data_IF_044188722037
#
_entry.id   IF_044188722037
#
_cell.length_a   1.000
_cell.length_b   1.000
_cell.length_c   1.000
_cell.angle_alpha   90.00
_cell.angle_beta   90.00
_cell.angle_gamma   90.00
#
_symmetry.space_group_name_H-M   'P 1'
#
loop_
_entity.id
_entity.type
_entity.pdbx_description
1 polymer ?
#
# COMPACT_ATOMS: atom_id res chain seq x y z
N UNK A 1 31.54 -25.16 -43.04
CA UNK A 1 30.31 -24.69 -42.07
C UNK A 1 30.26 -25.12 -40.65
N UNK A 2 31.35 -25.36 -40.13
CA UNK A 2 31.73 -25.82 -38.65
C UNK A 2 32.10 -24.43 -38.03
N UNK A 3 33.66 -24.25 -38.87
CA UNK A 3 34.37 -23.06 -38.75
C UNK A 3 33.62 -21.88 -37.87
N UNK A 4 32.86 -21.41 -38.65
CA UNK A 4 31.54 -20.26 -38.89
C UNK A 4 30.87 -20.28 -37.66
N UNK A 5 30.25 -21.21 -37.14
CA UNK A 5 29.40 -21.35 -35.73
C UNK A 5 30.36 -21.59 -34.54
N UNK A 6 31.65 -21.77 -34.41
CA UNK A 6 32.55 -21.82 -33.13
C UNK A 6 32.99 -20.32 -33.10
N UNK A 7 33.09 -19.91 -34.35
CA UNK A 7 33.56 -18.16 -34.11
C UNK A 7 32.15 -17.60 -33.82
N UNK A 8 30.86 -17.63 -34.36
CA UNK A 8 29.51 -17.07 -33.73
C UNK A 8 29.48 -17.13 -32.13
N UNK A 9 29.72 -18.42 -31.82
CA UNK A 9 29.30 -19.07 -30.60
C UNK A 9 30.84 -17.98 -29.62
N UNK A 10 31.75 -18.26 -30.07
CA UNK A 10 32.64 -17.47 -29.03
C UNK A 10 32.41 -15.61 -29.27
N UNK A 11 32.11 -15.37 -29.95
CA UNK A 11 31.48 -14.03 -29.96
C UNK A 11 30.39 -13.73 -28.89
N UNK A 12 29.53 -14.75 -29.00
CA UNK A 12 28.54 -14.39 -28.37
C UNK A 12 28.71 -14.88 -26.82
N UNK A 13 29.66 -15.49 -26.59
CA UNK A 13 30.09 -16.08 -24.87
C UNK A 13 30.57 -14.82 -24.68
N UNK A 14 31.86 -14.12 -25.45
CA UNK A 14 32.41 -13.28 -25.33
C UNK A 14 32.01 -11.82 -24.99
N UNK A 15 30.23 -11.72 -25.44
CA UNK A 15 29.39 -10.94 -25.28
C UNK A 15 28.76 -10.60 -24.04
N UNK A 16 28.05 -12.38 -23.82
CA UNK A 16 27.56 -12.41 -22.26
C UNK A 16 28.60 -11.94 -21.39
N UNK A 17 29.86 -12.07 -21.13
CA UNK A 17 30.56 -12.16 -20.54
C UNK A 17 30.68 -10.53 -20.24
N UNK A 18 31.06 -9.69 -20.96
CA UNK A 18 31.04 -8.34 -21.29
C UNK A 18 30.12 -7.82 -20.63
N UNK A 19 29.30 -7.84 -21.03
CA UNK A 19 27.64 -7.84 -20.37
C UNK A 19 27.43 -8.02 -18.68
N UNK A 20 27.65 -9.56 -18.63
CA UNK A 20 27.79 -9.41 -17.00
C UNK A 20 29.02 -9.23 -16.01
N UNK A 21 29.80 -8.53 -16.85
CA UNK A 21 31.11 -7.60 -16.08
C UNK A 21 30.46 -6.68 -16.12
N UNK A 22 29.36 -5.70 -16.55
CA UNK A 22 28.71 -4.31 -16.39
C UNK A 22 28.03 -4.38 -15.57
N UNK A 23 27.31 -5.03 -14.49
CA UNK A 23 26.42 -5.41 -13.60
C UNK A 23 27.22 -5.10 -11.98
N UNK A 24 28.21 -4.26 -11.77
CA UNK A 24 28.48 -3.81 -11.02
C UNK A 24 28.62 -2.06 -10.56
N UNK A 25 27.07 -1.71 -10.18
CA UNK A 25 26.79 -0.52 -9.65
C UNK A 25 27.37 -0.77 -8.50
N UNK A 26 28.59 -0.63 -7.92
CA UNK A 26 29.04 -0.36 -6.81
C UNK A 26 28.51 1.30 -6.14
N UNK A 27 27.41 1.64 -6.30
CA UNK A 27 27.18 2.88 -5.73
C UNK A 27 27.80 3.57 -4.22
N UNK A 28 28.65 4.45 -4.07
CA UNK A 28 29.14 4.47 -3.07
C UNK A 28 28.33 5.12 -2.19
N UNK A 29 27.41 4.60 -1.53
CA UNK A 29 26.20 4.59 -0.57
C UNK A 29 27.19 6.32 0.31
N UNK A 30 26.47 7.32 -0.50
CA UNK A 30 26.88 9.01 0.09
C UNK A 30 26.03 8.35 1.73
N UNK A 31 27.22 8.55 2.70
CA UNK A 31 26.80 8.51 4.18
C UNK A 31 25.52 9.90 4.01
N UNK A 32 23.93 9.29 4.63
CA UNK A 32 23.30 10.26 4.77
C UNK A 32 23.29 11.36 5.63
N UNK A 33 23.34 12.13 5.13
CA UNK A 33 22.82 13.26 6.38
C UNK A 33 22.04 13.01 7.45
N UNK A 34 20.92 12.46 7.30
CA UNK A 34 19.97 11.50 8.01
C UNK A 34 20.56 10.96 9.00
N UNK A 35 21.28 10.75 9.77
CA UNK A 35 21.36 9.73 11.00
C UNK A 35 20.19 8.86 11.08
N UNK A 36 18.78 8.95 10.96
CA UNK A 36 17.60 8.25 11.23
C UNK A 36 18.02 7.53 9.70
N UNK A 37 18.54 7.44 8.62
CA UNK A 37 18.64 6.64 7.66
C UNK A 37 19.92 5.61 7.54
N UNK A 38 20.43 5.62 8.46
CA UNK A 38 21.77 4.62 8.42
C UNK A 38 21.68 3.41 8.08
N UNK A 39 22.42 2.53 7.67
CA UNK A 39 22.14 0.98 8.09
C UNK A 39 21.97 0.88 9.72
N UNK A 40 21.36 -0.29 10.10
CA UNK A 40 20.97 -0.65 11.24
C UNK A 40 20.22 0.10 11.81
N UNK A 41 19.68 1.55 11.91
CA UNK A 41 18.52 1.87 12.48
C UNK A 41 17.10 1.92 12.05
N UNK A 42 16.16 1.24 13.19
CA UNK A 42 15.16 0.57 12.91
C UNK A 42 14.35 1.08 13.58
N UNK A 43 12.67 1.79 13.53
CA UNK A 43 12.14 2.18 14.28
C UNK A 43 11.50 1.33 15.13
N UNK A 44 11.77 1.87 16.60
CA UNK A 44 11.42 1.19 17.91
C UNK A 44 10.43 1.19 18.25
N UNK A 45 9.40 1.90 17.51
CA UNK A 45 8.04 1.39 18.51
C UNK A 45 7.86 2.34 19.37
N UNK A 46 6.99 3.30 19.69
CA UNK A 46 6.34 3.97 20.66
C UNK A 46 6.59 3.43 21.86
N UNK A 47 6.32 2.42 22.11
CA UNK A 47 6.55 1.69 23.64
C UNK A 47 7.63 1.52 24.08
N UNK A 48 8.56 1.54 23.06
CA UNK A 48 9.95 2.12 23.47
C UNK A 48 10.24 3.11 24.55
N UNK A 49 9.59 4.40 24.09
CA UNK A 49 9.14 5.89 24.33
C UNK A 49 8.55 5.75 25.76
N UNK A 50 7.32 5.03 25.80
CA UNK A 50 6.76 5.16 26.87
C UNK A 50 7.23 4.83 28.69
N UNK A 51 8.34 4.29 28.80
CA UNK A 51 9.44 3.58 29.68
C UNK A 51 9.61 5.41 30.51
N UNK A 52 10.04 6.07 29.55
CA UNK A 52 10.57 6.92 30.03
C UNK A 52 9.64 8.50 29.90
N UNK A 53 8.77 8.32 29.00
CA UNK A 53 7.76 9.70 28.52
C UNK A 53 5.94 8.84 29.09
N UNK A 54 5.54 8.87 29.87
CA UNK A 54 4.45 7.74 30.43
C UNK A 54 2.98 8.79 29.68
N UNK A 55 3.49 9.90 30.42
CA UNK A 55 2.21 11.18 29.80
C UNK A 55 1.84 11.47 28.90
N UNK A 56 3.00 11.83 27.72
CA UNK A 56 3.02 11.96 26.24
C UNK A 56 2.44 10.50 25.70
N UNK A 57 2.98 9.34 26.06
CA UNK A 57 2.37 8.36 25.70
C UNK A 57 0.80 8.28 25.75
N UNK A 58 0.17 8.38 26.66
CA UNK A 58 -1.16 7.83 27.60
C UNK A 58 -1.93 9.28 26.40
N UNK A 59 -1.68 10.34 26.48
CA UNK A 59 -2.56 11.01 25.78
C UNK A 59 -2.19 11.22 24.28
N UNK A 60 -0.89 11.63 23.25
CA UNK A 60 -0.95 10.65 22.06
C UNK A 60 -1.76 10.05 21.42
N UNK A 61 -1.64 8.84 21.99
CA UNK A 61 -2.55 7.34 21.43
C UNK A 61 -3.99 7.84 21.16
N UNK A 62 -4.49 8.72 21.91
CA UNK A 62 -5.55 9.33 22.24
C UNK A 62 -5.79 10.38 20.97
N UNK A 63 -5.23 11.10 20.44
CA UNK A 63 -5.25 11.99 19.26
C UNK A 63 -5.22 11.64 17.71
N UNK A 64 -6.00 12.51 17.65
CA UNK A 64 -5.99 12.30 15.97
C UNK A 64 -4.78 11.43 14.91
N UNK A 65 -3.43 12.03 15.45
CA UNK A 65 -2.56 11.61 14.88
C UNK A 65 -2.47 10.44 15.58
N UNK A 66 -2.28 9.81 16.98
CA UNK A 66 -1.51 8.75 17.29
C UNK A 66 -2.65 7.83 16.73
N UNK A 67 -4.25 7.84 16.03
CA UNK A 67 -5.04 7.46 15.81
C UNK A 67 -5.46 7.22 14.06
N UNK A 68 -4.06 8.18 13.64
CA UNK A 68 -4.16 8.41 11.84
C UNK A 68 -4.29 6.95 11.09
N UNK A 69 -3.18 6.10 11.48
CA UNK A 69 -3.28 4.52 10.91
C UNK A 69 -3.67 3.27 11.54
N UNK A 70 -3.99 2.59 11.04
CA UNK A 70 -4.53 1.06 11.55
C UNK A 70 -5.21 0.28 10.58
N UNK A 71 -5.10 -0.98 11.04
CA UNK A 71 -5.94 -2.14 10.38
C UNK A 71 -6.92 -1.95 9.78
N UNK A 72 -7.22 -2.40 8.45
CA UNK A 72 -8.58 -2.65 7.61
C UNK A 72 -9.93 -3.15 8.40
N UNK A 73 -9.94 -3.00 9.40
CA UNK A 73 -11.22 -3.52 10.05
C UNK A 73 -12.22 -2.99 10.78
N UNK A 74 -13.40 -3.08 11.43
CA UNK A 74 -14.57 -2.94 11.90
C UNK A 74 -13.75 -1.72 13.18
N UNK A 75 -13.38 -2.27 14.17
CA UNK A 75 -12.70 -1.70 14.98
C UNK A 75 -12.05 0.07 14.92
N UNK A 76 -11.00 -0.02 13.64
CA UNK A 76 -10.84 1.34 13.29
C UNK A 76 -11.60 2.01 12.20
N UNK A 77 -12.85 1.48 11.28
CA UNK A 77 -13.09 2.03 10.27
C UNK A 77 -14.15 3.06 10.89
N UNK A 78 -14.15 4.24 10.48
CA UNK A 78 -15.65 5.13 10.52
C UNK A 78 -16.83 4.20 8.87
N UNK A 79 -16.35 3.63 8.38
CA UNK A 79 -16.89 3.68 7.11
C UNK A 79 -17.96 2.71 7.26
N UNK A 80 -19.49 3.20 6.69
CA UNK A 80 -20.86 2.82 6.93
C UNK A 80 -20.67 1.59 6.24
N UNK A 81 -21.39 0.56 5.96
CA UNK A 81 -21.90 -0.11 4.74
C UNK A 81 -23.61 -0.34 4.36
N UNK A 82 -23.92 0.86 4.82
CA UNK A 82 -25.39 0.34 4.11
C UNK A 82 -25.32 0.86 2.74
N UNK A 83 -26.71 1.04 2.64
CA UNK A 83 -26.91 1.38 0.82
C UNK A 83 -26.43 2.42 -0.04
N UNK A 84 -26.39 3.46 1.31
CA UNK A 84 -25.99 5.10 0.93
C UNK A 84 -24.28 5.09 0.96
N UNK A 85 -23.63 3.70 0.78
CA UNK A 85 -22.40 3.33 1.13
C UNK A 85 -21.71 3.03 -0.34
N UNK A 86 -22.76 2.86 -1.79
CA UNK A 86 -22.40 2.18 -2.86
C UNK A 86 -22.28 3.93 -3.90
N UNK A 87 -21.01 3.93 -4.21
CA UNK A 87 -20.51 4.93 -5.13
C UNK A 87 -20.54 5.08 -6.30
N UNK A 88 -21.06 5.42 -7.21
CA UNK A 88 -20.75 5.24 -8.57
C UNK A 88 -19.82 6.26 -9.09
N UNK A 89 -18.80 5.95 -9.92
CA UNK A 89 -17.99 6.91 -10.44
C UNK A 89 -18.39 7.02 -12.50
N UNK A 90 -19.10 8.24 -12.68
CA UNK A 90 -19.54 8.56 -13.97
C UNK A 90 -18.16 8.00 -14.58
N UNK A 91 -17.16 9.10 -14.65
CA UNK A 91 -16.15 8.52 -15.85
C UNK A 91 -15.57 7.81 -16.09
N UNK A 92 -15.37 6.67 -15.47
CA UNK A 92 -14.69 5.38 -15.26
C UNK A 92 -16.14 4.46 -15.39
N UNK A 93 -17.17 4.35 -15.29
CA UNK A 93 -18.47 3.85 -15.47
C UNK A 93 -17.58 2.54 -14.15
N UNK A 94 -17.74 2.70 -13.07
CA UNK A 94 -17.94 1.64 -12.19
C UNK A 94 -18.31 1.87 -10.93
N UNK A 95 -18.58 0.99 -10.08
CA UNK A 95 -19.69 0.77 -8.89
C UNK A 95 -18.65 0.18 -7.75
N UNK A 96 -18.78 1.19 -6.65
CA UNK A 96 -17.83 0.82 -5.46
C UNK A 96 -18.62 0.60 -4.54
N UNK A 97 -18.65 -0.55 -3.57
CA UNK A 97 -19.53 -0.66 -2.57
C UNK A 97 -18.63 -1.74 -1.69
N UNK A 98 -18.39 -0.49 -0.24
CA UNK A 98 -17.59 -1.10 0.68
C UNK A 98 -18.44 -1.94 1.79
N UNK A 99 -17.65 -3.19 2.00
CA UNK A 99 -18.42 -4.20 2.78
C UNK A 99 -17.26 -4.69 4.13
N UNK A 100 -17.83 -5.17 5.27
CA UNK A 100 -17.40 -6.21 6.05
C UNK A 100 -17.85 -7.35 5.68
N UNK A 101 -16.87 -8.29 5.88
CA UNK A 101 -16.85 -9.84 6.19
C UNK A 101 -15.77 -10.32 6.94
N UNK A 102 -16.26 -10.96 8.11
CA UNK A 102 -15.36 -11.46 9.18
C UNK A 102 -14.87 -10.18 9.84
N UNK A 103 -15.11 -9.44 10.23
CA UNK A 103 -14.42 -7.79 10.70
C UNK A 103 -13.78 -7.36 9.61
N UNK A 104 -12.81 -7.97 8.75
CA UNK A 104 -12.19 -7.07 7.59
C UNK A 104 -12.93 -6.00 6.50
N UNK A 105 -12.91 -5.09 6.21
CA UNK A 105 -13.81 -4.59 5.49
C UNK A 105 -13.02 -4.76 3.71
N UNK A 106 -14.00 -4.94 3.08
CA UNK A 106 -13.58 -5.58 1.45
C UNK A 106 -14.45 -4.47 0.53
N UNK A 107 -14.07 -3.81 -0.44
CA UNK A 107 -14.27 -2.90 -1.59
C UNK A 107 -14.53 -3.86 -2.46
N UNK A 108 -16.05 -4.26 -3.36
CA UNK A 108 -16.48 -4.76 -4.50
C UNK A 108 -16.55 -3.15 -5.37
N UNK A 109 -15.54 -3.51 -6.28
CA UNK A 109 -15.46 -2.64 -7.51
C UNK A 109 -16.03 -3.19 -8.76
N UNK A 110 -17.37 -3.00 -9.21
CA UNK A 110 -18.13 -3.31 -10.28
C UNK A 110 -18.52 -2.79 -11.72
N UNK A 111 -19.04 -3.22 -13.01
CA UNK A 111 -19.57 -2.67 -13.39
C UNK A 111 -20.90 -3.12 -13.92
N UNK A 112 -22.05 -2.69 -14.61
CA UNK A 112 -23.32 -3.11 -14.87
C UNK A 112 -23.01 -2.52 -17.05
N UNK A 113 -23.68 -3.57 -17.23
CA UNK A 113 -24.09 -3.40 -18.83
C UNK A 113 -24.95 -4.21 -19.44
N UNK A 114 -26.32 -3.73 -19.59
CA UNK A 114 -28.05 -4.24 -19.46
C UNK A 114 -28.41 -4.69 -18.76
N UNK A 115 -28.18 -4.33 -17.24
CA UNK A 115 -28.54 -4.81 -16.07
C UNK A 115 -26.99 -5.80 -15.61
N UNK A 116 -26.84 -6.63 -16.06
CA UNK A 116 -25.62 -7.78 -16.43
C UNK A 116 -24.17 -7.23 -15.45
N UNK A 117 -23.48 -7.74 -14.86
CA UNK A 117 -22.23 -7.71 -14.40
C UNK A 117 -21.11 -8.14 -15.36
N UNK A 118 -20.38 -7.04 -16.17
CA UNK A 118 -19.33 -7.41 -16.80
C UNK A 118 -18.42 -7.02 -16.38
N UNK A 119 -17.89 -6.35 -15.50
CA UNK A 119 -16.54 -6.82 -14.49
C UNK A 119 -16.86 -6.90 -12.97
N UNK A 120 -16.03 -7.55 -12.58
CA UNK A 120 -16.23 -7.32 -11.06
C UNK A 120 -14.68 -8.08 -10.24
N UNK A 121 -14.03 -6.87 -9.04
CA UNK A 121 -13.03 -6.71 -8.63
C UNK A 121 -13.49 -6.77 -7.29
N UNK A 122 -13.09 -7.60 -6.72
CA UNK A 122 -13.23 -7.54 -4.67
C UNK A 122 -12.06 -7.58 -4.45
N UNK A 123 -11.49 -6.47 -3.48
CA UNK A 123 -10.75 -6.32 -2.94
C UNK A 123 -10.51 -5.81 -1.73
N UNK A 124 -9.47 -6.72 -0.65
CA UNK A 124 -9.51 -6.53 1.13
C UNK A 124 -8.67 -5.41 1.18
N UNK A 125 -9.39 -4.64 1.81
CA UNK A 125 -8.66 -3.54 2.75
C UNK A 125 -7.72 -3.96 4.04
N UNK A 126 -6.05 -3.34 3.45
CA UNK A 126 -5.30 -4.10 4.62
C UNK A 126 -5.05 -3.09 5.57
N UNK A 127 -5.59 -1.68 5.27
CA UNK A 127 -4.79 -0.68 6.02
C UNK A 127 -6.07 0.31 6.19
N UNK A 128 -6.55 1.30 7.28
CA UNK A 128 -7.14 2.40 7.20
C UNK A 128 -6.23 3.40 7.35
N UNK A 129 -6.37 4.51 6.86
CA UNK A 129 -5.86 6.13 7.32
C UNK A 129 -6.91 6.53 7.75
N UNK A 130 -6.25 8.07 8.69
CA UNK A 130 -7.41 8.62 9.29
C UNK A 130 -7.54 8.28 10.29
N UNK A 131 -8.04 9.08 11.40
CA UNK A 131 -8.82 8.80 12.48
C UNK A 131 -10.00 8.82 12.71
N UNK A 132 -10.98 9.08 11.03
CA UNK A 132 -12.00 9.17 11.30
C UNK A 132 -13.21 10.35 11.67
N UNK A 133 -12.39 11.39 12.05
CA UNK A 133 -12.93 12.58 12.26
C UNK A 133 -13.11 13.35 11.17
N UNK A 134 -11.60 12.82 9.93
CA UNK A 134 -11.83 14.32 8.96
C UNK A 134 -11.98 13.32 7.69
N UNK A 135 -10.67 12.68 7.44
CA UNK A 135 -11.22 11.47 6.32
C UNK A 135 -10.89 10.15 6.98
N UNK A 136 -11.32 9.51 5.92
CA UNK A 136 -11.02 8.13 5.83
C UNK A 136 -10.78 7.33 4.75
N UNK A 137 -9.25 6.64 4.71
CA UNK A 137 -8.94 6.52 3.44
C UNK A 137 -8.56 4.91 3.47
N UNK A 138 -8.41 4.17 2.46
CA UNK A 138 -8.09 2.90 2.61
C UNK A 138 -6.95 2.31 1.63
N UNK A 139 -6.26 1.55 2.45
CA UNK A 139 -5.06 1.05 1.39
C UNK A 139 -5.32 -0.67 1.82
N UNK A 140 -4.55 -0.52 0.24
CA UNK A 140 -4.44 -2.41 -0.03
C UNK A 140 -3.00 -2.58 -0.75
N UNK A 141 -2.30 -3.75 -0.01
CA UNK A 141 -1.17 -4.33 -0.06
C UNK A 141 -1.02 -5.67 -1.25
N UNK A 142 -0.25 -4.91 -2.20
CA UNK A 142 -0.16 -6.30 -3.21
C UNK A 142 1.40 -6.29 -2.72
N UNK A 143 2.19 -7.37 -2.33
CA UNK A 143 3.45 -7.94 -2.45
C UNK A 143 4.07 -7.16 -1.66
N UNK A 144 3.67 -6.49 -1.00
CA UNK A 144 4.73 -5.07 0.10
C UNK A 144 4.53 -4.14 -0.65
N UNK A 145 3.97 -3.77 -1.32
CA UNK A 145 3.69 -2.52 -2.30
C UNK A 145 2.36 -2.25 -1.62
N UNK A 146 2.23 -0.78 -0.91
CA UNK A 146 0.78 -0.15 -0.70
C UNK A 146 0.28 0.75 -1.90
N UNK A 147 -0.69 0.28 -1.94
CA UNK A 147 -1.58 1.52 -2.93
C UNK A 147 -3.02 1.95 -1.88
N UNK A 148 -3.18 3.46 -2.28
CA UNK A 148 -4.40 3.93 -2.12
C UNK A 148 -5.72 3.11 -2.96
N UNK A 149 -6.53 2.98 -2.05
CA UNK A 149 -7.85 2.00 -2.28
C UNK A 149 -8.96 2.75 -3.06
N UNK A 150 -10.01 2.20 -4.17
CA UNK A 150 -10.42 3.29 -4.72
C UNK A 150 -11.22 4.55 -4.28
N UNK A 151 -11.86 4.22 -3.32
CA UNK A 151 -13.10 4.43 -1.94
C UNK A 151 -12.11 5.49 -0.67
N UNK A 152 -11.98 6.85 -0.90
CA UNK A 152 -11.99 7.45 0.12
C UNK A 152 -13.12 8.65 0.52
N UNK A 153 -13.37 8.88 1.64
CA UNK A 153 -14.66 9.80 1.98
C UNK A 153 -14.52 10.58 3.27
N UNK A 154 -15.12 11.91 2.75
CA UNK A 154 -14.83 12.55 4.67
C UNK A 154 -15.90 12.39 5.53
N UNK A 155 -15.57 12.17 6.86
CA UNK A 155 -16.46 11.77 7.51
C UNK A 155 -17.47 13.12 8.33
N UNK A 156 -17.35 14.15 7.83
CA UNK A 156 -17.97 15.55 8.45
C UNK A 156 -18.97 16.39 7.16
N UNK A 157 -19.82 16.76 7.55
CA UNK A 157 -20.72 17.39 6.56
C UNK A 157 -20.07 19.09 6.23
#
# INVERSE_FOLDING_TARGET
MNDLRFLVLGALLLLFLVLAGQCRTDHPSSASDYLNLEPGVAYVGMETCRSCHPNVYQSFIQTGMGRSFGPGNRQKSAATTEAHALVYDEQKNFYYHPFFRDSQLYILEFRLENGDTVHRRLERVDYIVGSGQHTNSHIVDFGGYIYQAPITFYTQD
#
